data_IF_375180214534
#
_entry.id   IF_375180214534
#
_cell.length_a   1.000
_cell.length_b   1.000
_cell.length_c   1.000
_cell.angle_alpha   90.00
_cell.angle_beta   90.00
_cell.angle_gamma   90.00
#
_symmetry.space_group_name_H-M   'P 1'
#
loop_
_entity.id
_entity.type
_entity.pdbx_description
1 polymer ?
#
# COMPACT_ATOMS: atom_id res chain seq x y z
N UNK A 1 0.85 4.45 15.84
CA UNK A 1 1.78 5.13 16.15
C UNK A 1 3.51 4.93 15.56
N UNK A 2 3.81 4.33 15.22
CA UNK A 2 5.56 4.23 14.48
C UNK A 2 6.01 4.99 13.65
N UNK A 3 4.84 4.99 12.11
CA UNK A 3 5.47 5.71 10.98
C UNK A 3 5.19 7.26 11.51
N UNK A 4 4.61 7.79 12.17
CA UNK A 4 4.12 9.14 12.93
C UNK A 4 5.40 9.70 13.53
N UNK A 5 5.90 8.99 14.38
CA UNK A 5 7.28 9.18 15.22
C UNK A 5 8.22 9.24 14.34
N UNK A 6 8.42 8.23 13.08
CA UNK A 6 9.94 8.24 12.48
C UNK A 6 9.74 9.68 11.53
N UNK A 7 8.33 10.32 11.56
CA UNK A 7 8.34 11.22 10.22
C UNK A 7 8.48 12.28 10.94
N UNK A 8 8.36 12.60 12.20
CA UNK A 8 8.69 13.59 13.16
C UNK A 8 10.40 13.67 13.48
N UNK A 9 11.22 12.66 13.70
CA UNK A 9 12.35 12.54 13.50
C UNK A 9 12.78 13.15 12.17
N UNK A 10 12.46 12.95 11.13
CA UNK A 10 13.07 13.21 9.73
C UNK A 10 13.09 14.08 9.50
N UNK A 11 11.67 14.85 9.59
CA UNK A 11 11.34 16.35 9.40
C UNK A 11 12.35 17.23 10.59
N UNK A 12 13.00 16.69 11.58
CA UNK A 12 13.96 17.53 12.90
C UNK A 12 15.36 17.13 12.45
N UNK A 13 15.42 15.88 11.61
CA UNK A 13 16.89 15.72 11.24
C UNK A 13 17.15 16.15 9.39
N UNK A 14 16.14 16.83 9.23
CA UNK A 14 16.38 17.03 7.46
C UNK A 14 16.60 16.06 6.60
N UNK A 15 16.03 14.72 6.54
CA UNK A 15 16.29 13.14 6.00
C UNK A 15 14.66 13.12 5.39
N UNK A 16 14.88 13.30 4.02
CA UNK A 16 13.38 12.46 3.16
C UNK A 16 12.95 11.07 3.52
N UNK A 17 12.14 11.23 4.11
CA UNK A 17 11.30 9.69 4.87
C UNK A 17 10.40 9.22 3.73
N UNK A 18 10.77 7.63 2.89
CA UNK A 18 10.58 6.85 2.60
C UNK A 18 9.82 6.07 3.25
N UNK A 19 8.59 5.45 2.53
CA UNK A 19 7.69 4.49 3.50
C UNK A 19 7.02 3.32 2.47
N UNK A 20 7.83 2.37 2.79
CA UNK A 20 7.59 1.05 2.11
C UNK A 20 6.44 0.22 2.73
N UNK A 21 4.95 0.48 2.76
CA UNK A 21 3.85 -0.45 3.57
C UNK A 21 4.17 -1.85 2.96
N UNK A 22 3.86 -2.74 3.75
CA UNK A 22 3.35 -4.15 2.84
C UNK A 22 2.27 -4.89 3.26
N UNK A 23 1.86 -6.13 2.13
CA UNK A 23 0.46 -6.17 2.98
C UNK A 23 0.56 -7.78 3.38
N UNK A 24 0.77 -8.45 4.43
CA UNK A 24 0.82 -10.16 4.16
C UNK A 24 -0.44 -10.56 4.42
N UNK A 25 -1.14 -11.73 4.21
CA UNK A 25 -1.98 -12.62 4.70
C UNK A 25 -2.00 -12.76 6.23
N UNK A 26 -3.38 -13.11 6.85
CA UNK A 26 -3.45 -13.27 8.32
C UNK A 26 -4.81 -14.33 8.49
N UNK A 27 -4.62 -15.26 9.84
CA UNK A 27 -5.15 -16.62 9.60
C UNK A 27 -5.40 -17.30 8.61
N UNK A 28 -6.48 -17.40 7.77
CA UNK A 28 -6.94 -18.90 7.20
C UNK A 28 -6.34 -17.90 6.06
N UNK A 29 -6.33 -16.67 5.78
CA UNK A 29 -5.58 -16.44 4.11
C UNK A 29 -4.29 -16.73 4.06
N UNK A 30 -3.54 -17.00 4.75
CA UNK A 30 -2.20 -17.70 4.42
C UNK A 30 -1.45 -19.32 4.21
N UNK A 31 -3.09 -19.92 4.34
CA UNK A 31 -3.16 -21.66 3.61
C UNK A 31 -3.69 -21.32 1.99
N UNK A 32 -4.59 -19.88 1.99
CA UNK A 32 -5.10 -19.64 0.48
C UNK A 32 -5.06 -18.18 -0.20
N UNK A 33 -3.74 -18.04 -0.59
CA UNK A 33 -2.97 -17.10 -1.60
C UNK A 33 -4.38 -16.61 -2.11
N UNK A 34 -5.05 -17.26 -3.05
CA UNK A 34 -5.97 -16.62 -3.61
C UNK A 34 -7.10 -15.33 -2.92
N UNK A 35 -7.69 -16.09 -1.43
CA UNK A 35 -8.24 -15.52 -0.65
C UNK A 35 -7.62 -13.72 -0.39
N UNK A 36 -6.29 -13.60 0.09
CA UNK A 36 -5.85 -12.94 0.11
C UNK A 36 -5.59 -12.00 -1.15
N UNK A 37 -5.21 -12.55 -2.16
CA UNK A 37 -5.32 -11.92 -3.47
C UNK A 37 -6.99 -11.18 -3.60
N UNK A 38 -7.97 -11.50 -3.23
CA UNK A 38 -9.07 -10.70 -3.99
C UNK A 38 -9.05 -9.17 -2.60
N UNK A 39 -8.44 -9.70 -1.63
CA UNK A 39 -8.83 -8.47 -0.64
C UNK A 39 -7.38 -7.71 -0.86
N UNK A 40 -6.82 -7.69 -1.49
CA UNK A 40 -4.81 -7.09 -1.69
C UNK A 40 -5.10 -5.89 -2.41
N UNK A 41 -6.49 -5.62 -3.57
CA UNK A 41 -6.63 -4.48 -4.23
C UNK A 41 -6.90 -3.55 -3.21
N UNK A 42 -8.22 -3.69 -2.06
CA UNK A 42 -8.44 -2.56 -1.40
C UNK A 42 -7.31 -2.45 -0.53
N UNK A 43 -6.28 -2.95 0.32
CA UNK A 43 -5.56 -3.37 0.94
C UNK A 43 -4.36 -2.17 0.55
N UNK A 44 -4.18 -2.33 -0.42
CA UNK A 44 -3.14 -1.41 -0.96
C UNK A 44 -3.60 0.02 -1.08
N UNK A 45 -5.27 0.03 -1.46
CA UNK A 45 -5.51 1.42 -1.95
C UNK A 45 -5.70 1.83 -0.36
N UNK A 46 -6.36 1.80 1.00
CA UNK A 46 -6.30 2.12 1.81
C UNK A 46 -5.17 2.62 2.66
N UNK A 47 -4.33 1.28 2.28
CA UNK A 47 -2.74 1.40 3.09
C UNK A 47 -2.17 3.03 2.41
N UNK A 48 -2.08 3.02 1.31
CA UNK A 48 -1.68 4.38 0.38
C UNK A 48 -2.39 5.56 1.01
N UNK A 49 -3.81 5.76 1.03
CA UNK A 49 -4.49 6.84 1.82
C UNK A 49 -4.11 6.93 3.08
N UNK A 50 -4.35 5.86 3.96
CA UNK A 50 -3.38 6.41 5.68
C UNK A 50 -2.20 6.79 5.81
N UNK A 51 -1.51 6.25 5.03
CA UNK A 51 0.05 6.16 4.95
C UNK A 51 0.89 7.83 4.57
N UNK A 52 -0.23 8.11 3.21
CA UNK A 52 -0.06 9.59 2.57
C UNK A 52 -0.51 10.54 3.34
N UNK A 53 -1.69 10.47 4.42
CA UNK A 53 -2.30 11.64 5.71
C UNK A 53 -0.88 11.48 6.48
N UNK A 54 0.56 10.54 6.88
CA UNK A 54 1.48 11.22 8.01
C UNK A 54 2.29 12.21 6.87
N UNK A 55 3.27 12.80 7.43
CA UNK A 55 4.20 13.78 6.77
C UNK A 55 5.37 12.86 6.42
N UNK A 56 5.04 12.26 5.66
CA UNK A 56 5.75 11.75 4.62
C UNK A 56 6.47 12.17 3.18
N UNK A 57 7.81 11.95 2.95
CA UNK A 57 7.86 12.48 1.50
C UNK A 57 8.01 11.50 0.11
N UNK A 58 7.61 10.23 0.30
CA UNK A 58 7.61 9.28 -0.63
C UNK A 58 7.28 8.09 -0.21
N UNK A 59 5.56 7.59 -0.71
CA UNK A 59 5.38 6.76 -0.68
C UNK A 59 5.43 5.12 -1.81
N UNK A 60 6.06 4.46 -1.16
CA UNK A 60 6.85 2.87 -1.95
C UNK A 60 5.59 2.28 -2.14
N UNK A 61 4.70 1.96 -2.77
CA UNK A 61 3.49 1.37 -2.36
C UNK A 61 3.59 -0.03 -3.45
N UNK A 62 2.78 -1.09 -3.33
CA UNK A 62 2.98 -1.86 -3.79
C UNK A 62 1.59 -2.02 -5.09
N UNK A 63 2.15 -2.80 -6.08
CA UNK A 63 1.34 -2.53 -7.11
C UNK A 63 -0.40 -3.31 -6.61
N UNK A 64 -1.89 -2.75 -7.30
CA UNK A 64 -2.44 -2.86 -6.21
C UNK A 64 -3.66 -3.94 -6.72
N UNK A 65 -3.07 -5.03 -7.45
CA UNK A 65 -3.64 -6.69 -7.48
C UNK A 65 -2.64 -7.75 -7.57
N UNK A 66 -2.89 -8.81 -7.32
CA UNK A 66 -2.04 -10.06 -7.60
C UNK A 66 -2.05 -10.26 -9.25
N UNK A 67 -1.30 -10.32 -9.62
CA UNK A 67 -1.02 -11.01 -11.37
C UNK A 67 -1.11 -11.97 -11.54
N UNK A 68 -0.99 -12.91 -10.66
CA UNK A 68 -1.44 -14.41 -10.90
C UNK A 68 -3.07 -14.98 -10.88
N UNK A 69 -3.58 -13.63 -10.62
CA UNK A 69 -5.39 -13.98 -9.87
C UNK A 69 -5.65 -12.98 -11.29
N UNK A 70 -5.50 -12.04 -11.33
CA UNK A 70 -6.60 -10.91 -11.86
C UNK A 70 -5.15 -9.98 -12.84
N UNK A 71 -5.59 -10.36 -14.62
CA UNK A 71 -4.74 -10.47 -15.71
C UNK A 71 -5.30 -9.00 -16.50
N UNK A 72 -7.28 -9.01 -15.91
CA UNK A 72 -8.00 -8.07 -17.06
C UNK A 72 -6.77 -6.47 -16.78
N UNK A 73 -6.28 -6.26 -18.10
CA UNK A 73 -5.87 -4.27 -18.23
C UNK A 73 -6.71 -3.61 -18.02
N UNK A 74 -7.87 -3.49 -18.39
CA UNK A 74 -7.97 -2.28 -18.08
C UNK A 74 -9.07 -2.55 -16.53
N UNK A 75 -9.29 -3.35 -16.01
CA UNK A 75 -9.07 -3.49 -14.54
C UNK A 75 -7.59 -3.66 -13.79
N UNK A 76 -6.83 -3.57 -13.87
CA UNK A 76 -6.07 -3.16 -13.68
C UNK A 76 -5.15 -1.58 -13.69
N UNK A 77 -5.32 -1.07 -14.87
CA UNK A 77 -5.22 0.21 -14.85
C UNK A 77 -6.18 0.99 -14.18
N UNK A 78 -7.35 0.39 -13.86
CA UNK A 78 -8.77 1.13 -12.64
C UNK A 78 -8.05 1.44 -11.34
N UNK A 79 -7.33 0.16 -11.48
CA UNK A 79 -6.95 -0.27 -9.89
C UNK A 79 -5.61 0.48 -9.84
N UNK A 80 -5.00 0.89 -10.69
CA UNK A 80 -3.67 2.28 -10.77
C UNK A 80 -3.62 3.42 -10.44
N UNK A 81 -5.39 3.53 -11.42
CA UNK A 81 -5.84 5.18 -10.76
C UNK A 81 -6.29 5.20 -9.39
N UNK A 82 -6.86 4.01 -9.05
CA UNK A 82 -7.44 4.50 -7.83
C UNK A 82 -6.26 4.26 -6.72
N UNK A 83 -5.70 3.73 -7.16
CA UNK A 83 -4.51 3.56 -6.24
C UNK A 83 -3.68 5.23 -6.42
N UNK A 84 -3.33 5.55 -7.40
CA UNK A 84 -2.69 7.29 -7.73
C UNK A 84 -4.04 8.37 -7.17
N UNK A 85 -4.85 8.68 -7.10
CA UNK A 85 -5.97 9.38 -6.08
C UNK A 85 -6.11 8.93 -4.86
N UNK A 86 -5.52 7.83 -4.29
CA UNK A 86 -5.00 7.69 -2.54
C UNK A 86 -4.57 7.93 -2.28
N UNK A 87 -2.88 8.33 -3.06
CA UNK A 87 -1.68 8.88 -2.70
C UNK A 87 -1.89 10.41 -2.79
#
# INVERSE_FOLDING_TARGET
NTVNMVAKECIKYDLPFLVEPKSYPIGNEISNPQDFAVVKEQLVIKTARAITALPIDVLKAEFPADLHYKKDKAELINLCRDLDKSS
#
